data_IF_965263942610
#
_entry.id   IF_965263942610
#
_cell.length_a   1.000
_cell.length_b   1.000
_cell.length_c   1.000
_cell.angle_alpha   90.00
_cell.angle_beta   90.00
_cell.angle_gamma   90.00
#
_symmetry.space_group_name_H-M   'P 1'
#
loop_
_entity.id
_entity.type
_entity.pdbx_description
1 polymer ?
#
# COMPACT_ATOMS: atom_id res chain seq x y z
N UNK A 1 -42.56 -30.52 -17.57
CA UNK A 1 -42.23 -29.13 -18.03
C UNK A 1 -41.08 -29.22 -19.09
N UNK A 2 -41.50 -29.01 -20.75
CA UNK A 2 -40.32 -29.31 -21.89
C UNK A 2 -39.13 -28.80 -21.32
N UNK A 3 -38.17 -29.42 -21.40
CA UNK A 3 -36.56 -28.69 -21.22
C UNK A 3 -36.36 -28.02 -21.72
N UNK A 4 -36.38 -26.63 -21.46
CA UNK A 4 -36.17 -25.68 -22.25
C UNK A 4 -34.87 -25.47 -22.71
N UNK A 5 -33.92 -25.93 -21.84
CA UNK A 5 -32.45 -25.97 -22.37
C UNK A 5 -32.28 -26.86 -23.64
N UNK A 6 -32.43 -28.33 -23.51
CA UNK A 6 -32.66 -29.30 -24.64
C UNK A 6 -33.18 -28.80 -26.06
N UNK A 7 -34.38 -27.90 -26.13
CA UNK A 7 -35.15 -27.14 -26.89
C UNK A 7 -34.50 -26.05 -27.23
N UNK A 8 -33.73 -25.32 -26.75
CA UNK A 8 -32.76 -24.21 -27.35
C UNK A 8 -31.79 -24.84 -28.09
N UNK A 9 -30.70 -25.56 -27.62
CA UNK A 9 -29.72 -26.46 -28.21
C UNK A 9 -30.16 -27.11 -29.41
N UNK A 10 -31.36 -27.91 -29.49
CA UNK A 10 -31.59 -28.33 -30.49
C UNK A 10 -31.80 -27.63 -31.66
N UNK A 11 -32.60 -26.62 -31.61
CA UNK A 11 -32.92 -25.33 -32.21
C UNK A 11 -31.76 -24.45 -33.03
N UNK A 12 -30.83 -24.67 -32.01
CA UNK A 12 -29.58 -24.26 -32.52
C UNK A 12 -28.92 -24.76 -33.39
N UNK A 13 -28.37 -26.47 -33.02
CA UNK A 13 -27.72 -27.04 -33.71
C UNK A 13 -28.79 -27.51 -35.04
N UNK A 14 -30.21 -27.15 -35.42
CA UNK A 14 -30.56 -27.67 -36.56
C UNK A 14 -30.49 -26.43 -37.50
N UNK A 15 -30.21 -25.38 -37.23
CA UNK A 15 -30.48 -24.18 -38.08
C UNK A 15 -29.18 -23.12 -38.37
N UNK A 16 -28.57 -22.84 -39.15
CA UNK A 16 -27.55 -22.18 -39.91
C UNK A 16 -28.14 -20.39 -39.25
N UNK A 17 -27.47 -19.51 -37.94
CA UNK A 17 -27.84 -18.45 -37.51
C UNK A 17 -27.01 -17.57 -37.93
N UNK A 18 -26.94 -16.16 -37.71
CA UNK A 18 -26.30 -15.45 -38.04
C UNK A 18 -25.06 -14.53 -36.93
N UNK A 19 -23.79 -14.50 -37.54
CA UNK A 19 -22.71 -14.47 -36.38
C UNK A 19 -23.00 -13.82 -35.22
N UNK A 20 -24.02 -13.03 -34.96
CA UNK A 20 -24.47 -12.47 -34.03
C UNK A 20 -25.19 -13.38 -32.69
N UNK A 21 -26.04 -13.98 -33.40
CA UNK A 21 -26.92 -14.89 -32.67
C UNK A 21 -26.04 -15.92 -32.00
N UNK A 22 -24.81 -16.49 -32.78
CA UNK A 22 -23.87 -17.21 -32.78
C UNK A 22 -23.31 -16.79 -31.62
N UNK A 23 -22.61 -15.83 -31.39
CA UNK A 23 -21.85 -15.35 -30.11
C UNK A 23 -22.73 -15.31 -29.30
N UNK A 24 -23.99 -14.74 -28.99
CA UNK A 24 -24.99 -14.49 -27.85
C UNK A 24 -25.09 -15.99 -27.55
N UNK A 25 -25.73 -17.48 -28.67
CA UNK A 25 -25.33 -18.33 -27.76
C UNK A 25 -24.15 -19.10 -27.28
N UNK A 26 -23.11 -18.85 -27.45
CA UNK A 26 -22.00 -19.34 -27.16
C UNK A 26 -21.90 -18.74 -25.65
N UNK A 27 -22.18 -17.57 -25.36
CA UNK A 27 -21.96 -16.14 -24.09
C UNK A 27 -22.58 -17.41 -23.45
N UNK A 28 -24.65 -17.44 -23.43
CA UNK A 28 -25.43 -17.96 -23.04
C UNK A 28 -25.00 -19.49 -22.28
N UNK A 29 -23.95 -20.56 -23.07
CA UNK A 29 -23.58 -21.74 -23.02
C UNK A 29 -22.58 -21.64 -21.71
N UNK A 30 -21.41 -21.06 -21.42
CA UNK A 30 -20.53 -21.02 -20.73
C UNK A 30 -21.24 -19.87 -19.25
N UNK A 31 -22.27 -19.22 -19.97
CA UNK A 31 -22.69 -18.81 -18.14
C UNK A 31 -23.03 -19.71 -17.64
N UNK A 32 -22.60 -19.38 -15.98
CA UNK A 32 -22.91 -20.10 -15.08
C UNK A 32 -24.19 -20.67 -14.53
N UNK A 33 -25.20 -19.49 -15.19
CA UNK A 33 -26.86 -19.93 -14.98
C UNK A 33 -26.67 -21.19 -15.44
N UNK A 34 -27.43 -22.05 -14.27
CA UNK A 34 -28.03 -23.21 -15.16
C UNK A 34 -26.81 -23.89 -15.37
N UNK A 35 -25.83 -24.42 -15.44
CA UNK A 35 -24.34 -24.81 -16.04
C UNK A 35 -24.08 -26.29 -16.10
N UNK A 36 -25.33 -27.17 -14.64
CA UNK A 36 -25.27 -28.58 -14.36
C UNK A 36 -25.94 -28.87 -15.71
N UNK A 37 -27.49 -28.24 -15.78
CA UNK A 37 -28.79 -28.90 -16.78
C UNK A 37 -27.86 -28.39 -18.44
N UNK A 38 -27.17 -27.13 -18.83
CA UNK A 38 -26.46 -27.44 -19.78
C UNK A 38 -25.45 -28.41 -20.47
N UNK A 39 -24.48 -28.59 -19.56
CA UNK A 39 -23.50 -29.79 -19.49
C UNK A 39 -24.31 -31.28 -19.63
N UNK A 40 -25.28 -31.59 -18.93
CA UNK A 40 -26.12 -32.70 -18.96
C UNK A 40 -26.55 -32.65 -20.00
N UNK A 41 -27.08 -32.12 -20.91
CA UNK A 41 -28.15 -31.99 -22.24
C UNK A 41 -26.73 -31.92 -23.00
N UNK A 42 -25.90 -31.36 -23.52
CA UNK A 42 -24.55 -31.57 -24.31
C UNK A 42 -24.33 -33.17 -24.18
N UNK A 43 -23.90 -33.65 -22.76
CA UNK A 43 -23.22 -35.00 -23.00
C UNK A 43 -24.22 -35.61 -23.49
N UNK A 44 -25.29 -35.84 -23.50
CA UNK A 44 -26.50 -36.61 -23.70
C UNK A 44 -26.67 -36.44 -25.30
N UNK A 45 -26.84 -35.46 -26.11
CA UNK A 45 -26.56 -34.96 -27.03
C UNK A 45 -25.23 -36.00 -27.81
N UNK A 46 -24.09 -35.54 -27.27
CA UNK A 46 -23.14 -36.28 -27.58
C UNK A 46 -23.05 -37.16 -27.70
N UNK A 47 -23.24 -38.08 -26.73
CA UNK A 47 -23.89 -39.48 -26.38
C UNK A 47 -24.83 -40.17 -27.59
N UNK A 48 -25.55 -39.42 -28.06
CA UNK A 48 -26.82 -39.78 -29.32
C UNK A 48 -26.20 -39.79 -30.67
N UNK A 49 -25.28 -38.86 -30.46
CA UNK A 49 -24.45 -38.75 -31.98
C UNK A 49 -23.39 -39.87 -32.36
N UNK A 50 -22.48 -40.21 -31.26
CA UNK A 50 -21.26 -41.20 -31.62
C UNK A 50 -21.97 -42.70 -31.83
N UNK A 51 -23.40 -42.12 -30.98
CA UNK A 51 -23.82 -44.01 -31.96
C UNK A 51 -25.12 -43.99 -32.94
N UNK A 52 -24.77 -42.69 -33.61
CA UNK A 52 -25.17 -42.64 -35.65
C UNK A 52 -24.23 -43.02 -36.43
N UNK A 53 -23.16 -42.97 -36.15
CA UNK A 53 -22.02 -42.70 -37.37
C UNK A 53 -20.56 -43.28 -37.00
N UNK A 54 -20.21 -44.99 -37.02
CA UNK A 54 -19.10 -45.37 -37.13
C UNK A 54 -18.94 -45.76 -38.55
N UNK A 55 -18.66 -45.20 -39.67
CA UNK A 55 -18.65 -45.49 -40.97
C UNK A 55 -17.46 -46.58 -41.22
N UNK A 56 -17.35 -47.97 -41.17
CA UNK A 56 -16.33 -48.64 -41.20
C UNK A 56 -15.49 -48.51 -42.53
N UNK A 57 -14.37 -47.71 -41.86
CA UNK A 57 -13.02 -47.30 -42.81
C UNK A 57 -11.96 -48.36 -42.86
N UNK A 58 -12.24 -49.68 -42.37
CA UNK A 58 -11.43 -50.56 -42.26
C UNK A 58 -11.16 -51.52 -43.20
N UNK A 59 -12.80 -51.40 -44.03
CA UNK A 59 -13.25 -52.62 -45.82
C UNK A 59 -12.42 -51.21 -46.54
N UNK A 60 -12.91 -49.87 -46.70
CA UNK A 60 -12.37 -49.45 -47.61
C UNK A 60 -10.40 -49.24 -47.66
N UNK A 61 -10.31 -49.25 -46.47
CA UNK A 61 -8.39 -48.84 -46.34
C UNK A 61 -7.98 -50.37 -46.77
N UNK A 62 -8.77 -51.58 -46.73
CA UNK A 62 -7.48 -52.94 -46.93
C UNK A 62 -8.03 -52.48 -48.68
N UNK A 63 -9.13 -52.27 -48.89
CA UNK A 63 -9.71 -52.38 -50.64
C UNK A 63 -8.69 -51.53 -51.61
N UNK A 64 -8.19 -50.52 -50.54
CA UNK A 64 -6.96 -49.63 -51.46
C UNK A 64 -5.86 -49.89 -51.78
N UNK A 65 -5.66 -50.98 -50.39
CA UNK A 65 -4.45 -51.52 -50.31
C UNK A 65 -3.70 -52.29 -51.17
N UNK A 66 -4.81 -52.92 -51.59
CA UNK A 66 -4.92 -53.97 -52.83
C UNK A 66 -4.81 -53.51 -53.89
N UNK A 67 -5.16 -52.40 -54.47
CA UNK A 67 -5.49 -51.71 -55.11
C UNK A 67 -4.49 -51.12 -55.88
N UNK A 68 -3.39 -50.14 -54.85
CA UNK A 68 -2.86 -49.36 -54.66
C UNK A 68 -1.50 -50.41 -54.81
N UNK A 69 -1.09 -51.42 -54.46
CA UNK A 69 0.10 -52.35 -53.86
C UNK A 69 1.43 -51.57 -53.36
N UNK A 70 0.81 -50.65 -52.54
CA UNK A 70 1.84 -49.82 -51.62
C UNK A 70 1.86 -50.90 -50.38
N UNK A 71 3.11 -51.55 -50.50
CA UNK A 71 4.02 -52.30 -48.78
C UNK A 71 3.70 -51.08 -48.04
N UNK A 72 3.74 -50.59 -47.20
CA UNK A 72 3.92 -49.39 -46.22
C UNK A 72 4.88 -50.26 -44.85
N UNK A 73 5.58 -49.73 -45.48
CA UNK A 73 6.84 -50.09 -44.78
C UNK A 73 7.06 -49.93 -43.26
N UNK A 74 6.73 -50.00 -42.31
CA UNK A 74 6.45 -49.79 -41.26
C UNK A 74 8.04 -49.01 -40.74
N UNK A 75 7.66 -47.66 -40.45
CA UNK A 75 9.04 -47.18 -39.98
C UNK A 75 8.25 -46.36 -38.45
N UNK A 76 7.97 -47.33 -37.61
CA UNK A 76 7.31 -46.92 -36.61
C UNK A 76 7.74 -46.92 -35.53
N UNK A 77 9.33 -47.49 -35.16
CA UNK A 77 10.32 -47.10 -34.02
C UNK A 77 10.77 -45.78 -34.19
N UNK A 78 11.27 -44.99 -34.78
CA UNK A 78 11.54 -43.47 -34.65
C UNK A 78 10.74 -42.69 -34.08
N UNK A 79 9.36 -42.40 -34.48
CA UNK A 79 8.52 -41.83 -33.45
C UNK A 79 8.55 -41.79 -32.14
N UNK A 80 8.07 -43.21 -31.60
CA UNK A 80 8.29 -43.36 -30.33
C UNK A 80 9.66 -42.31 -29.53
N UNK A 81 10.61 -43.01 -29.50
CA UNK A 81 12.09 -42.54 -29.30
C UNK A 81 12.14 -40.72 -29.42
N UNK A 82 11.56 -40.21 -30.74
CA UNK A 82 11.39 -38.78 -30.66
C UNK A 82 10.20 -38.26 -29.70
N UNK A 83 9.05 -38.91 -29.38
CA UNK A 83 8.14 -38.30 -28.53
C UNK A 83 8.39 -38.46 -27.22
N UNK A 84 9.16 -39.55 -26.97
CA UNK A 84 9.78 -40.08 -25.51
C UNK A 84 10.67 -38.93 -25.30
N UNK A 85 11.74 -38.30 -26.31
CA UNK A 85 12.64 -37.24 -25.94
C UNK A 85 12.41 -35.95 -25.89
N UNK A 86 10.73 -35.52 -26.68
CA UNK A 86 10.15 -34.41 -26.23
C UNK A 86 9.57 -34.46 -24.94
N UNK A 87 9.04 -35.46 -24.43
CA UNK A 87 8.46 -35.84 -23.39
C UNK A 87 9.21 -35.28 -21.93
N UNK A 88 10.89 -35.97 -21.99
CA UNK A 88 11.82 -35.76 -21.59
C UNK A 88 12.44 -34.41 -21.17
N UNK A 89 12.34 -33.64 -21.97
CA UNK A 89 12.54 -32.22 -22.27
C UNK A 89 11.51 -31.35 -21.67
N UNK A 90 10.34 -31.99 -21.84
CA UNK A 90 9.37 -31.20 -21.19
C UNK A 90 8.63 -31.12 -19.65
N UNK A 91 9.26 -32.27 -19.48
CA UNK A 91 9.33 -32.59 -18.21
C UNK A 91 10.56 -32.22 -17.17
N UNK A 92 11.80 -31.87 -17.89
CA UNK A 92 12.65 -30.94 -17.29
C UNK A 92 12.55 -29.25 -17.18
N UNK A 93 12.39 -29.16 -18.35
CA UNK A 93 11.71 -27.89 -18.48
C UNK A 93 10.77 -27.21 -17.40
N UNK A 94 9.28 -27.88 -16.76
CA UNK A 94 8.73 -27.85 -15.71
C UNK A 94 9.33 -27.74 -14.86
N UNK A 95 10.32 -29.35 -14.63
CA UNK A 95 11.14 -28.98 -13.37
C UNK A 95 11.74 -27.59 -13.08
N UNK A 96 12.28 -27.05 -14.09
CA UNK A 96 13.69 -25.95 -14.03
C UNK A 96 12.94 -24.83 -13.70
N UNK A 97 11.54 -24.38 -14.39
CA UNK A 97 10.63 -23.34 -14.37
C UNK A 97 10.18 -23.81 -12.76
N UNK A 98 9.61 -24.79 -12.51
CA UNK A 98 9.05 -25.11 -10.76
C UNK A 98 9.97 -24.71 -10.07
N UNK A 99 11.25 -24.88 -10.22
CA UNK A 99 12.60 -24.70 -9.44
C UNK A 99 12.76 -23.43 -9.63
N UNK A 100 12.57 -22.37 -10.43
CA UNK A 100 13.23 -21.39 -10.53
C UNK A 100 11.81 -20.33 -9.61
N UNK A 101 10.64 -20.98 -9.81
CA UNK A 101 9.28 -19.97 -8.97
C UNK A 101 9.71 -20.33 -7.84
N UNK A 102 9.89 -21.76 -7.71
CA UNK A 102 9.85 -21.49 -6.01
C UNK A 102 11.47 -20.94 -5.16
N UNK A 103 12.78 -20.88 -6.03
CA UNK A 103 13.59 -20.54 -5.81
C UNK A 103 13.21 -18.64 -5.56
N UNK A 104 12.63 -18.14 -6.54
CA UNK A 104 11.68 -16.59 -6.77
C UNK A 104 11.01 -16.50 -5.16
N UNK A 105 9.95 -17.27 -5.16
CA UNK A 105 9.08 -17.01 -4.07
C UNK A 105 9.55 -17.34 -2.47
N UNK A 106 10.46 -18.27 -2.82
CA UNK A 106 11.49 -18.40 -1.32
C UNK A 106 12.43 -16.97 -1.20
N UNK A 107 12.98 -16.27 -2.01
CA UNK A 107 13.61 -15.16 -2.18
C UNK A 107 12.47 -13.79 -1.69
N UNK A 108 11.12 -14.30 -1.35
CA UNK A 108 10.43 -12.57 -1.09
C UNK A 108 9.86 -12.87 0.00
N UNK A 109 11.09 -13.49 1.13
CA UNK A 109 10.63 -13.17 2.67
C UNK A 109 10.30 -12.39 2.74
N UNK A 110 9.22 -11.54 3.09
CA UNK A 110 9.29 -10.37 4.05
C UNK A 110 10.33 -9.64 4.60
N UNK A 111 11.35 -8.43 4.63
CA UNK A 111 12.12 -8.41 5.04
C UNK A 111 11.79 -8.13 6.70
N UNK A 112 12.55 -8.48 7.82
CA UNK A 112 12.12 -8.75 9.18
C UNK A 112 12.50 -7.58 9.69
N UNK A 113 11.07 -6.42 9.92
CA UNK A 113 11.07 -5.21 10.21
C UNK A 113 11.48 -4.89 11.60
N UNK A 114 12.39 -4.23 12.07
CA UNK A 114 12.74 -3.38 13.26
C UNK A 114 11.95 -2.09 13.37
N UNK A 115 11.40 -2.21 14.37
CA UNK A 115 10.49 -1.35 15.38
C UNK A 115 11.18 -0.54 15.91
N UNK A 116 11.48 1.14 16.10
CA UNK A 116 11.59 1.76 16.95
C UNK A 116 10.74 2.30 17.36
N UNK A 117 10.28 2.39 18.54
CA UNK A 117 9.40 3.15 19.63
C UNK A 117 10.01 4.43 20.07
N UNK A 118 9.17 5.35 20.35
CA UNK A 118 9.71 6.28 20.87
C UNK A 118 8.63 6.85 21.97
N UNK A 119 8.87 7.07 23.09
CA UNK A 119 7.61 7.08 24.22
C UNK A 119 7.74 8.62 24.19
N UNK A 120 6.27 8.56 24.96
CA UNK A 120 6.34 10.44 25.36
C UNK A 120 7.48 10.98 26.19
N UNK A 121 7.47 12.17 25.83
CA UNK A 121 8.87 12.86 26.30
C UNK A 121 9.80 12.72 26.03
N UNK A 122 10.08 11.45 25.17
CA UNK A 122 11.74 11.09 24.67
C UNK A 122 11.77 11.03 23.00
N UNK A 123 13.05 11.64 22.74
CA UNK A 123 13.76 11.86 21.47
C UNK A 123 14.74 10.87 21.36
N UNK A 124 15.04 10.00 19.94
CA UNK A 124 16.34 8.95 20.04
C UNK A 124 16.91 9.29 18.34
N UNK A 125 18.35 9.31 18.42
CA UNK A 125 18.68 9.32 17.40
C UNK A 125 19.07 8.05 17.01
N UNK A 126 18.96 7.44 15.84
CA UNK A 126 19.01 6.17 14.75
C UNK A 126 20.42 6.78 13.88
N UNK A 127 21.00 5.20 13.87
CA UNK A 127 21.49 5.21 11.97
C UNK A 127 20.70 4.35 11.84
N UNK A 128 19.86 3.91 10.53
CA UNK A 128 20.09 3.11 10.00
C UNK A 128 21.17 2.36 9.12
N UNK A 129 20.67 1.05 8.72
CA UNK A 129 21.66 0.26 7.67
C UNK A 129 22.32 0.51 6.48
N UNK A 130 21.95 1.43 6.03
CA UNK A 130 22.08 2.46 4.89
C UNK A 130 23.29 3.45 5.33
N UNK A 131 23.09 4.15 6.38
CA UNK A 131 23.95 4.85 6.92
C UNK A 131 23.27 6.19 7.25
N UNK A 132 21.70 6.07 6.59
CA UNK A 132 20.53 7.29 7.30
C UNK A 132 20.50 7.85 8.47
N UNK A 133 20.87 9.16 8.88
CA UNK A 133 20.56 9.32 10.16
C UNK A 133 19.31 9.88 10.28
N UNK A 134 18.52 9.51 11.35
CA UNK A 134 16.89 10.12 11.71
C UNK A 134 16.95 10.38 13.27
N UNK A 135 16.67 11.35 13.09
CA UNK A 135 16.13 11.84 14.53
C UNK A 135 14.06 11.72 14.91
N UNK A 136 14.00 10.93 15.93
CA UNK A 136 12.72 10.37 16.18
C UNK A 136 12.24 11.32 17.05
N UNK A 137 10.87 11.83 16.95
CA UNK A 137 10.13 13.10 18.00
C UNK A 137 9.74 11.77 18.99
N UNK A 138 9.40 12.40 19.99
CA UNK A 138 7.91 11.83 20.82
C UNK A 138 7.04 11.46 20.48
N UNK A 139 6.47 10.00 21.11
CA UNK A 139 5.23 9.44 20.11
C UNK A 139 5.33 8.73 19.21
N UNK A 140 6.57 8.56 18.26
CA UNK A 140 6.75 7.87 17.24
C UNK A 140 7.36 7.23 16.75
N UNK A 141 6.83 6.16 15.75
CA UNK A 141 6.84 4.84 15.70
C UNK A 141 7.51 4.97 14.18
N UNK A 142 9.07 4.17 14.63
CA UNK A 142 10.10 3.72 12.90
C UNK A 142 10.07 2.66 12.43
N UNK A 143 9.63 2.23 11.66
CA UNK A 143 9.50 0.81 11.38
C UNK A 143 10.69 0.89 10.17
N UNK A 144 11.55 -0.08 9.99
CA UNK A 144 12.22 -0.23 9.19
C UNK A 144 13.52 -1.58 9.28
N UNK A 145 13.47 -1.89 7.86
CA UNK A 145 13.99 -3.09 7.44
C UNK A 145 15.73 -3.59 8.44
N UNK A 146 15.97 -4.83 8.69
CA UNK A 146 17.45 -4.79 9.11
C UNK A 146 18.52 -4.95 8.24
N UNK A 147 17.93 -4.91 6.93
CA UNK A 147 18.61 -4.81 5.64
C UNK A 147 18.03 -3.86 4.65
N UNK A 148 18.61 -2.84 3.83
CA UNK A 148 17.92 -2.68 2.72
C UNK A 148 18.69 -3.74 1.41
N UNK A 149 17.28 -4.53 0.87
CA UNK A 149 17.88 -5.58 -0.22
C UNK A 149 17.01 -5.05 -1.66
N UNK A 150 16.56 -4.14 -1.47
CA UNK A 150 15.52 -3.77 -2.97
C UNK A 150 15.73 -2.89 -3.49
N UNK A 151 15.55 -2.73 -4.77
CA UNK A 151 15.76 -1.66 -5.65
C UNK A 151 15.27 0.02 -4.59
N UNK A 152 15.23 0.21 -3.49
CA UNK A 152 14.57 1.19 -3.00
C UNK A 152 14.72 0.93 -1.65
N UNK A 153 14.99 1.63 -0.46
CA UNK A 153 14.89 2.40 1.16
C UNK A 153 13.85 2.61 1.70
N UNK A 154 12.93 1.50 1.73
CA UNK A 154 11.69 2.28 2.34
C UNK A 154 11.83 1.94 3.88
N UNK A 155 11.19 2.94 4.45
CA UNK A 155 10.72 2.67 6.11
C UNK A 155 9.26 3.34 6.28
N UNK A 156 8.30 2.88 7.71
CA UNK A 156 7.04 3.65 7.84
C UNK A 156 7.62 4.18 9.22
N UNK A 157 6.37 5.25 9.07
CA UNK A 157 6.97 6.37 10.12
C UNK A 157 5.31 6.49 10.47
N UNK A 158 5.05 6.62 12.08
CA UNK A 158 3.54 7.39 12.20
C UNK A 158 4.27 8.21 13.15
N UNK A 159 4.01 9.55 13.29
CA UNK A 159 4.52 10.25 14.58
C UNK A 159 5.31 11.49 13.52
N UNK A 160 6.78 12.44 14.26
CA UNK A 160 7.39 12.69 13.08
C UNK A 160 8.94 12.51 13.34
N UNK A 161 9.58 12.47 11.77
CA UNK A 161 10.95 11.92 12.59
C UNK A 161 11.44 13.43 11.06
N UNK A 162 13.09 13.45 11.88
CA UNK A 162 13.82 14.02 10.76
C UNK A 162 14.86 13.26 10.13
N UNK A 163 15.21 13.16 8.75
CA UNK A 163 16.19 12.58 8.12
C UNK A 163 16.91 13.61 7.68
N UNK A 164 18.15 12.87 7.94
CA UNK A 164 19.42 13.37 7.06
C UNK A 164 19.85 11.75 6.32
N UNK A 165 19.35 11.67 4.89
CA UNK A 165 19.41 10.62 4.06
C UNK A 165 20.62 10.79 3.28
N UNK A 166 21.36 9.21 3.47
CA UNK A 166 22.97 9.24 3.17
C UNK A 166 22.57 8.78 1.57
N UNK A 167 23.31 9.62 0.63
CA UNK A 167 22.90 9.73 -0.84
C UNK A 167 23.34 8.47 -1.66
N UNK A 168 22.58 7.88 -2.44
CA UNK A 168 22.61 6.95 -3.33
C UNK A 168 21.10 7.28 -3.90
N UNK A 169 21.54 7.10 -5.22
CA UNK A 169 20.45 7.80 -6.46
C UNK A 169 19.81 6.36 -7.50
N UNK A 170 21.07 5.37 -7.04
CA UNK A 170 20.59 3.46 -7.20
C UNK A 170 19.40 3.40 -6.85
N UNK A 171 19.55 3.68 -5.28
CA UNK A 171 18.33 3.18 -4.53
C UNK A 171 17.70 4.15 -3.84
N UNK A 172 16.10 4.66 -4.44
CA UNK A 172 15.75 5.55 -3.56
C UNK A 172 15.15 5.47 -2.16
N UNK A 173 15.15 6.22 -1.69
CA UNK A 173 15.15 6.62 -0.26
C UNK A 173 13.49 6.90 0.19
N UNK A 174 12.87 5.85 1.13
CA UNK A 174 10.95 6.18 0.87
C UNK A 174 10.69 6.25 2.22
N UNK A 175 10.17 7.18 2.51
CA UNK A 175 9.71 7.39 3.69
C UNK A 175 7.60 6.61 3.63
N UNK A 176 7.38 6.41 4.01
CA UNK A 176 5.68 6.15 3.75
C UNK A 176 4.60 6.41 5.02
N UNK A 177 3.68 6.86 5.27
CA UNK A 177 2.80 7.27 6.22
C UNK A 177 1.49 7.62 5.64
N UNK A 178 0.71 6.24 5.86
CA UNK A 178 -0.97 6.13 5.18
C UNK A 178 -0.50 6.35 3.93
N UNK A 179 -1.21 7.13 3.65
CA UNK A 179 -1.42 7.99 1.59
C UNK A 179 -0.52 9.03 1.58
N UNK A 180 0.54 9.25 2.40
CA UNK A 180 1.50 10.22 2.21
C UNK A 180 3.14 9.20 2.03
N UNK A 181 3.87 9.80 1.41
CA UNK A 181 5.03 8.84 0.70
C UNK A 181 6.23 10.34 0.40
N UNK A 182 7.56 10.36 0.80
CA UNK A 182 8.09 10.96 0.87
C UNK A 182 9.31 10.23 0.12
N UNK A 183 9.61 10.37 -1.26
CA UNK A 183 10.89 9.95 -1.53
C UNK A 183 12.25 11.14 -1.87
N UNK A 184 13.17 10.49 -1.77
CA UNK A 184 14.56 11.40 -1.39
C UNK A 184 15.66 10.32 -1.87
N UNK A 185 16.39 11.23 -2.68
CA UNK A 185 18.24 10.96 -3.01
C UNK A 185 19.51 10.70 -2.19
N UNK A 186 19.21 11.66 -0.98
CA UNK A 186 20.28 12.47 -0.39
C UNK A 186 20.12 13.72 0.16
N UNK A 187 19.04 13.80 1.07
CA UNK A 187 18.40 14.94 1.38
C UNK A 187 18.07 15.14 2.75
N UNK A 188 17.77 16.40 3.32
CA UNK A 188 17.55 16.55 4.53
C UNK A 188 16.19 16.87 4.61
N UNK A 189 15.14 16.20 5.64
CA UNK A 189 13.83 17.09 5.64
C UNK A 189 13.13 16.04 7.24
N UNK A 190 12.52 16.88 6.96
CA UNK A 190 11.28 16.64 8.47
C UNK A 190 10.34 16.40 7.98
N UNK A 191 9.35 15.00 8.48
CA UNK A 191 8.26 14.41 8.21
C UNK A 191 7.71 14.50 9.36
N UNK A 192 6.17 15.15 9.42
CA UNK A 192 5.10 14.79 10.38
C UNK A 192 4.04 14.42 9.82
N UNK A 193 3.90 13.30 10.84
CA UNK A 193 2.68 12.34 10.66
C UNK A 193 1.82 11.53 11.49
N UNK A 194 1.57 12.44 12.48
CA UNK A 194 0.83 12.03 13.75
C UNK A 194 -0.56 11.85 13.43
N UNK A 195 -1.20 10.68 13.56
CA UNK A 195 -2.67 10.12 13.58
C UNK A 195 -3.40 10.96 13.99
N UNK A 196 -3.53 11.74 14.96
CA UNK A 196 -4.78 12.57 15.62
C UNK A 196 -4.25 14.23 15.23
N UNK A 197 -3.63 14.62 14.59
CA UNK A 197 -3.24 15.39 13.82
C UNK A 197 -3.81 15.59 12.44
N UNK A 198 -4.71 16.91 12.18
CA UNK A 198 -5.39 17.14 11.01
C UNK A 198 -4.48 16.84 9.51
N UNK A 199 -2.97 17.80 9.71
CA UNK A 199 -2.47 17.27 8.75
C UNK A 199 -1.25 16.68 8.92
N UNK A 200 -0.38 15.90 7.52
CA UNK A 200 0.75 15.55 7.16
C UNK A 200 1.47 16.66 6.54
N UNK A 201 3.02 16.70 7.23
CA UNK A 201 3.69 17.92 6.64
C UNK A 201 4.97 16.98 6.22
N UNK A 202 5.73 17.58 4.94
CA UNK A 202 6.94 17.37 4.82
C UNK A 202 7.57 18.50 4.44
N UNK A 203 8.70 18.68 4.95
CA UNK A 203 9.55 20.36 5.00
C UNK A 203 11.05 19.58 4.76
N UNK A 204 11.45 20.40 3.11
CA UNK A 204 12.87 19.96 3.35
C UNK A 204 13.88 21.10 3.32
N UNK A 205 14.98 20.97 4.16
CA UNK A 205 15.78 21.74 4.61
C UNK A 205 16.96 21.69 3.71
N UNK A 206 17.47 20.65 2.87
CA UNK A 206 18.03 20.77 1.61
C UNK A 206 17.95 19.58 1.06
N UNK A 207 19.02 19.76 -0.35
CA UNK A 207 18.37 19.04 -1.84
C UNK A 207 17.17 18.71 -2.21
N UNK A 208 16.55 17.67 -2.47
CA UNK A 208 15.20 17.81 -3.31
C UNK A 208 14.70 16.99 -2.67
N UNK A 209 13.26 16.53 -3.03
CA UNK A 209 12.00 15.57 -2.41
C UNK A 209 11.20 15.32 -3.24
N UNK A 210 10.63 13.89 -3.44
CA UNK A 210 9.23 14.07 -4.59
C UNK A 210 8.45 13.78 -3.47
N UNK A 211 7.24 14.02 -3.23
CA UNK A 211 6.27 14.14 -2.24
C UNK A 211 4.48 13.77 -2.65
N UNK A 212 4.36 12.31 -2.93
CA UNK A 212 3.02 11.65 -3.26
C UNK A 212 1.95 11.46 -2.23
N UNK A 213 0.99 12.72 -2.56
CA UNK A 213 -0.30 12.05 -1.07
C UNK A 213 -1.45 12.16 -1.78
N UNK A 214 -2.74 12.29 -1.22
CA UNK A 214 -3.85 11.68 -1.64
C UNK A 214 -3.85 9.94 -2.22
N UNK A 215 -3.52 9.44 -1.55
CA UNK A 215 -3.09 8.29 -1.95
C UNK A 215 -2.46 7.83 -3.11
N UNK A 216 -1.45 8.43 -3.19
CA UNK A 216 -0.08 8.78 -4.35
C UNK A 216 -0.76 8.86 -5.70
N UNK A 217 -1.85 10.38 -5.66
CA UNK A 217 -2.74 10.66 -7.10
C UNK A 217 -2.15 11.44 -7.28
N UNK A 218 -1.20 12.03 -6.40
CA UNK A 218 -1.16 13.81 -6.80
C UNK A 218 0.45 13.93 -5.93
N UNK A 219 1.13 14.59 -6.67
CA UNK A 219 2.89 14.94 -6.07
C UNK A 219 3.11 15.70 -6.37
N UNK A 220 4.06 16.47 -5.53
CA UNK A 220 5.12 17.44 -5.41
C UNK A 220 6.36 17.50 -5.75
N UNK A 221 7.33 18.08 -5.92
CA UNK A 221 8.43 18.14 -6.30
C UNK A 221 9.03 19.38 -4.90
N UNK A 222 9.31 19.50 -4.02
CA UNK A 222 9.73 20.35 -2.92
C UNK A 222 11.34 20.77 -3.33
N UNK A 223 11.46 22.22 -2.87
CA UNK A 223 12.86 22.79 -3.16
C UNK A 223 13.36 23.04 -1.08
N UNK A 224 14.54 23.23 -1.26
CA UNK A 224 15.00 23.80 0.08
C UNK A 224 14.00 25.13 0.88
N UNK A 225 13.54 24.75 1.76
CA UNK A 225 12.63 25.54 2.50
C UNK A 225 10.79 25.40 1.84
N UNK A 226 10.57 24.69 1.27
CA UNK A 226 9.22 24.29 1.06
C UNK A 226 8.89 23.24 2.05
N UNK A 227 7.19 23.41 2.27
CA UNK A 227 7.03 22.61 3.08
C UNK A 227 5.66 22.21 2.30
N UNK A 228 4.73 20.63 1.65
CA UNK A 228 3.75 20.43 1.78
C UNK A 228 3.15 20.22 2.70
N UNK A 229 2.03 20.54 3.42
CA UNK A 229 0.91 20.35 4.18
C UNK A 229 0.08 19.80 3.22
N UNK A 230 -0.15 18.48 3.51
CA UNK A 230 -1.48 17.77 3.26
C UNK A 230 -3.02 17.41 4.53
N UNK A 231 -3.88 18.18 4.09
CA UNK A 231 -4.91 18.07 5.19
C UNK A 231 -5.70 16.80 4.36
N UNK A 232 -5.69 15.87 5.83
CA UNK A 232 -6.15 14.16 5.82
C UNK A 232 -8.01 14.13 5.72
N UNK A 233 -8.51 14.83 5.74
CA UNK A 233 -9.83 15.01 5.93
C UNK A 233 -10.31 16.17 4.43
N UNK A 234 -9.85 16.50 3.71
CA UNK A 234 -9.95 17.40 2.51
C UNK A 234 -9.57 17.34 1.40
N UNK A 235 -8.01 16.36 1.87
CA UNK A 235 -7.35 15.89 1.09
C UNK A 235 -6.85 16.55 -0.28
N UNK A 236 -6.51 17.96 0.56
CA UNK A 236 -5.49 18.57 -0.10
C UNK A 236 -4.53 19.34 0.35
N UNK A 237 -3.44 19.29 -0.64
CA UNK A 237 -2.49 19.57 -0.11
C UNK A 237 -1.75 20.97 -0.81
N UNK A 238 -1.11 21.52 0.01
CA UNK A 238 -0.36 23.06 -0.49
C UNK A 238 0.78 23.46 0.32
N UNK A 239 1.88 23.99 -0.62
CA UNK A 239 3.13 24.24 -0.37
C UNK A 239 3.21 25.50 -0.13
N UNK A 240 3.77 25.66 1.50
CA UNK A 240 3.90 26.63 1.93
C UNK A 240 5.90 27.08 3.09
N UNK A 241 5.87 28.33 2.93
CA UNK A 241 7.53 28.50 3.31
C UNK A 241 7.72 28.78 4.72
N UNK A 242 7.69 27.53 5.73
CA UNK A 242 7.84 27.65 7.28
C UNK A 242 8.95 28.22 7.53
N UNK A 243 9.23 28.81 8.75
CA UNK A 243 10.15 29.31 9.51
C UNK A 243 11.11 27.80 9.99
N UNK A 244 11.98 28.05 9.28
CA UNK A 244 12.92 26.29 9.57
C UNK A 244 13.64 26.04 10.44
N UNK A 245 13.20 27.60 11.32
CA UNK A 245 13.69 27.38 13.21
C UNK A 245 12.60 26.99 13.86
N UNK A 246 11.09 27.25 13.27
CA UNK A 246 9.97 26.64 14.03
C UNK A 246 10.29 25.06 13.84
N UNK A 247 10.21 24.70 12.52
CA UNK A 247 10.20 23.24 11.91
C UNK A 247 11.21 22.46 12.94
N UNK A 248 12.69 22.79 12.88
CA UNK A 248 13.31 22.03 13.72
C UNK A 248 13.48 22.46 14.82
N UNK A 249 12.93 23.28 15.93
CA UNK A 249 12.40 23.28 17.42
C UNK A 249 12.51 22.52 18.06
N UNK A 250 11.96 21.47 17.85
CA UNK A 250 11.80 20.24 18.50
C UNK A 250 12.81 19.21 19.04
N UNK A 251 13.73 19.44 17.79
CA UNK A 251 15.18 19.02 18.04
C UNK A 251 16.07 19.34 18.77
N UNK A 252 15.73 20.54 19.25
CA UNK A 252 16.58 21.60 20.44
C UNK A 252 15.76 21.16 21.63
N UNK A 253 14.37 20.13 21.71
CA UNK A 253 13.55 20.54 22.77
C UNK A 253 12.46 21.89 23.20
N UNK A 254 13.17 22.04 22.28
CA UNK A 254 12.12 24.19 21.71
C UNK A 254 10.75 23.60 21.69
N UNK A 255 9.05 24.12 22.33
CA UNK A 255 8.44 23.90 22.02
C UNK A 255 7.89 25.37 21.15
N UNK A 256 7.26 24.97 19.70
CA UNK A 256 6.98 25.98 18.88
C UNK A 256 5.33 25.84 18.48
N UNK A 257 4.40 27.12 18.58
CA UNK A 257 3.22 26.80 18.44
C UNK A 257 2.85 28.06 17.24
N UNK A 258 2.07 27.60 16.43
CA UNK A 258 1.76 28.88 15.14
C UNK A 258 0.18 28.51 14.65
N UNK A 259 -0.24 29.45 15.32
CA UNK A 259 -1.47 30.12 14.27
C UNK A 259 -2.38 28.65 14.91
N UNK A 260 -2.42 28.48 16.21
CA UNK A 260 -2.90 26.96 16.41
C UNK A 260 -4.18 27.04 17.83
N UNK A 261 -5.01 25.95 17.86
CA UNK A 261 -6.15 26.56 18.59
C UNK A 261 -5.69 25.37 19.90
N UNK A 262 -6.05 26.11 20.94
CA UNK A 262 -5.77 25.45 22.62
C UNK A 262 -5.69 23.62 22.71
N UNK A 263 -6.90 22.99 21.69
CA UNK A 263 -7.14 21.90 21.31
C UNK A 263 -5.43 21.16 20.68
N UNK A 264 -5.40 21.82 20.01
CA UNK A 264 -4.24 21.11 19.39
C UNK A 264 -2.78 21.66 20.01
N UNK A 265 -2.91 22.88 20.74
CA UNK A 265 -1.75 23.11 21.58
C UNK A 265 -1.49 22.23 23.04
N UNK A 266 -3.03 21.81 23.45
CA UNK A 266 -2.64 20.70 24.26
C UNK A 266 -2.39 19.43 23.94
N UNK A 267 -2.53 18.66 23.17
CA UNK A 267 -2.37 17.28 22.23
C UNK A 267 -0.54 17.36 22.28
N UNK A 268 -0.47 18.81 21.52
CA UNK A 268 1.13 18.80 21.17
C UNK A 268 1.99 18.64 23.23
N UNK A 269 1.50 19.33 23.70
CA UNK A 269 1.36 19.33 25.32
C UNK A 269 2.10 17.49 25.64
N UNK A 270 0.55 17.21 25.74
CA UNK A 270 1.15 15.65 26.04
C UNK A 270 1.87 14.60 25.63
N UNK A 271 2.38 14.92 24.19
CA UNK A 271 3.54 13.87 23.96
C UNK A 271 4.99 14.88 24.17
N UNK A 272 4.79 16.67 24.67
CA UNK A 272 6.16 16.65 25.39
C UNK A 272 5.91 16.44 26.90
N UNK A 273 4.96 16.51 27.66
CA UNK A 273 5.06 16.60 28.84
C UNK A 273 3.83 15.18 29.42
N UNK A 274 4.46 13.99 30.92
CA UNK A 274 3.63 13.04 31.38
C UNK A 274 2.42 13.47 31.71
N UNK A 275 1.25 14.67 31.15
CA UNK A 275 0.62 14.93 31.71
C UNK A 275 -0.77 14.77 30.26
N UNK A 276 -2.06 13.95 31.68
CA UNK A 276 -3.27 14.50 30.19
C UNK A 276 -4.61 15.47 30.68
N UNK A 277 -4.38 16.10 29.56
CA UNK A 277 -4.90 17.23 29.67
C UNK A 277 -6.58 16.73 29.74
N UNK A 278 -7.28 17.43 30.73
CA UNK A 278 -8.90 16.98 31.11
C UNK A 278 -10.10 18.66 31.05
N UNK A 279 -10.27 18.38 29.78
CA UNK A 279 -11.35 19.80 29.89
C UNK A 279 -12.59 19.58 28.71
N UNK A 280 -13.50 20.09 28.87
CA UNK A 280 -14.76 20.31 28.03
C UNK A 280 -14.30 21.10 26.98
N UNK A 281 -14.67 20.39 25.65
CA UNK A 281 -14.92 20.85 24.22
C UNK A 281 -15.66 22.03 24.25
N UNK A 282 -16.43 21.90 24.13
CA UNK A 282 -17.50 23.63 24.35
C UNK A 282 -17.04 24.62 24.92
N UNK A 283 -15.85 24.28 25.96
CA UNK A 283 -15.56 25.59 26.33
C UNK A 283 -14.19 26.60 26.11
N UNK A 284 -13.82 25.69 25.39
CA UNK A 284 -12.22 26.15 24.44
C UNK A 284 -13.12 27.26 23.10
N UNK A 285 -12.70 28.46 22.87
CA UNK A 285 -12.39 28.72 21.63
C UNK A 285 -11.74 29.00 20.64
N UNK A 286 -12.28 28.93 19.45
CA UNK A 286 -11.82 28.96 18.10
C UNK A 286 -10.19 29.63 17.94
N UNK A 287 -10.16 30.11 19.31
CA UNK A 287 -8.78 31.23 19.08
C UNK A 287 -7.62 30.68 18.43
N UNK A 288 -7.03 30.82 17.54
CA UNK A 288 -5.65 30.66 17.49
C UNK A 288 -4.38 31.44 18.15
N UNK A 289 -3.75 30.95 18.65
CA UNK A 289 -2.51 31.67 19.10
C UNK A 289 -1.04 31.21 18.85
N UNK A 290 -0.03 31.95 18.62
CA UNK A 290 1.32 31.62 18.34
C UNK A 290 2.22 32.16 19.80
N UNK A 291 2.68 30.95 20.55
CA UNK A 291 3.87 30.30 22.01
C UNK A 291 4.84 29.72 21.25
N UNK A 292 6.08 30.28 21.47
CA UNK A 292 7.04 29.41 22.71
C UNK A 292 7.63 29.55 23.47
N UNK A 293 8.10 28.11 23.91
CA UNK A 293 8.50 28.00 24.76
C UNK A 293 10.29 27.45 24.73
N UNK A 294 10.85 27.85 25.75
CA UNK A 294 12.17 26.82 25.76
C UNK A 294 12.20 25.38 26.16
N UNK A 295 13.37 24.76 25.88
CA UNK A 295 13.64 23.56 25.71
C UNK A 295 13.41 22.75 27.70
N UNK A 296 13.76 24.21 28.28
CA UNK A 296 13.67 23.27 29.67
C UNK A 296 12.31 24.02 30.49
N UNK A 297 11.44 24.36 29.75
CA UNK A 297 10.21 25.08 30.06
C UNK A 297 9.42 23.88 31.29
N UNK A 298 8.93 23.95 32.24
CA UNK A 298 8.08 23.47 33.02
C UNK A 298 6.52 23.32 32.56
N UNK A 299 5.73 22.36 32.70
CA UNK A 299 4.50 21.99 32.78
C UNK A 299 3.63 23.94 33.48
N UNK A 300 4.27 23.70 34.22
CA UNK A 300 3.88 25.23 34.96
C UNK A 300 3.72 26.30 34.27
N UNK A 301 5.23 26.69 34.34
CA UNK A 301 5.56 27.58 33.20
C UNK A 301 4.77 27.92 32.20
N UNK A 302 4.27 26.80 31.29
CA UNK A 302 3.86 26.77 30.18
C UNK A 302 2.18 27.48 30.15
N UNK A 303 1.82 26.06 31.40
CA UNK A 303 0.35 26.59 31.56
C UNK A 303 0.33 27.96 32.23
N UNK A 304 0.64 28.57 33.14
CA UNK A 304 0.89 30.11 33.34
C UNK A 304 0.50 30.81 32.43
N UNK A 305 1.92 30.63 31.26
CA UNK A 305 1.58 31.88 30.47
C UNK A 305 0.18 31.41 29.35
N UNK A 306 -0.25 29.97 29.14
CA UNK A 306 -1.23 30.03 28.27
C UNK A 306 -2.68 30.82 29.33
N UNK A 307 -2.83 30.67 30.67
CA UNK A 307 -3.94 31.03 31.12
C UNK A 307 -3.60 32.39 31.16
N UNK A 308 -2.34 33.13 30.99
CA UNK A 308 -2.73 34.41 31.26
C UNK A 308 -3.03 35.08 29.72
N UNK A 309 -2.57 34.40 28.58
CA UNK A 309 -2.60 34.63 27.28
C UNK A 309 -4.33 34.55 26.58
N UNK A 310 -5.08 33.24 27.37
CA UNK A 310 -6.68 32.90 27.21
C UNK A 310 -7.76 33.70 27.95
N UNK A 311 -6.71 34.35 29.28
CA UNK A 311 -7.15 35.43 30.33
C UNK A 311 -8.46 34.66 30.66
N UNK A 312 -8.80 33.80 30.47
CA UNK A 312 -10.03 33.08 31.08
C UNK A 312 -9.72 31.25 31.25
N UNK A 313 -8.97 30.83 31.64
CA UNK A 313 -8.47 29.88 31.75
C UNK A 313 -8.10 29.59 32.99
N UNK A 314 -8.34 28.60 33.92
CA UNK A 314 -7.61 28.44 34.83
C UNK A 314 -7.44 26.91 35.16
N UNK A 315 -5.90 26.07 35.21
CA UNK A 315 -5.67 24.76 35.43
C UNK A 315 -5.56 24.60 36.89
N UNK A 316 -5.56 23.46 37.50
CA UNK A 316 -5.19 22.46 38.44
C UNK A 316 -4.23 20.95 37.78
N UNK A 317 -3.03 21.19 38.50
CA UNK A 317 -2.21 19.82 37.89
C UNK A 317 -2.53 18.74 39.36
N UNK A 318 -2.95 17.50 39.14
CA UNK A 318 -3.48 16.50 40.10
C UNK A 318 -3.05 15.06 39.85
N UNK A 319 -2.11 14.76 40.50
CA UNK A 319 -0.96 13.01 39.74
C UNK A 319 -0.79 13.50 38.52
N UNK A 320 -1.05 12.71 37.32
CA UNK A 320 -0.75 12.71 35.61
C UNK A 320 -1.87 13.15 35.32
N UNK A 321 -2.60 14.43 35.79
CA UNK A 321 -3.72 15.21 35.18
C UNK A 321 -3.52 16.41 35.41
N UNK A 322 -4.28 17.07 34.07
CA UNK A 322 -4.28 18.42 34.06
C UNK A 322 -5.36 18.80 34.12
N UNK A 323 -6.36 19.60 35.01
CA UNK A 323 -7.38 19.93 35.00
C UNK A 323 -7.58 21.06 34.34
N UNK A 324 -8.47 21.57 33.32
CA UNK A 324 -8.70 23.05 32.45
C UNK A 324 -10.45 23.22 33.28
N UNK A 325 -10.19 24.66 33.62
CA UNK A 325 -11.75 25.19 33.96
C UNK A 325 -12.08 26.89 33.21
N UNK A 326 -12.52 26.80 32.64
CA UNK A 326 -12.96 28.26 31.18
C UNK A 326 -14.24 28.66 32.60
N UNK A 327 -13.33 30.34 33.12
CA UNK A 327 -14.38 31.35 34.25
C UNK A 327 -14.99 31.73 33.18
N UNK A 328 -16.59 31.35 32.42
CA UNK A 328 -17.43 32.36 32.15
C UNK A 328 -17.07 33.75 33.02
N UNK A 329 -17.15 34.87 32.23
CA UNK A 329 -17.12 36.11 32.48
C UNK A 329 -18.89 36.73 32.50
#
# INVERSE_FOLDING_TARGET
>A
MKNYIRDVIDRYIKHDYPAEVDRDFRVWLIDEERADEKDSELSQLWEATESATTPNYQHSLERMKELTGIKTRQKVHTLHTRLFIWKIAAALLIAVSAGSIYLALQNRQAPDLLQAYIPTTEMQNITLPDGTQVMINSESTLLYPQQFTGDSRCVYLVGEANFKVRRDEAHPFIVKSADFQVTALGTEFNVSAYPEEEEVTATLISGKVLVEYNGLKEQEILKPNEQLAYNKHTRLGSVTYPDMQDVTAWQRGEIVFRSMTMEEIFTRLERKYPYTFVYSFHSLKSDRFNLTFGQNASIEEVMDIIARVTGNLDYKIVGDKCYLTVRHK
#
